data_IF_713578873593
#
_entry.id   IF_713578873593
#
_cell.length_a   1.000
_cell.length_b   1.000
_cell.length_c   1.000
_cell.angle_alpha   90.00
_cell.angle_beta   90.00
_cell.angle_gamma   90.00
#
_symmetry.space_group_name_H-M   'P 1'
#
loop_
_entity.id
_entity.type
_entity.pdbx_description
1 polymer ?
#
# COMPACT_ATOMS: atom_id res chain seq x y z
N UNK A 1 -11.19 13.15 -37.27
CA UNK A 1 -10.08 12.49 -38.14
C UNK A 1 -9.52 11.14 -37.13
N UNK A 2 -9.17 9.88 -37.84
CA UNK A 2 -8.11 9.03 -37.01
C UNK A 2 -6.75 9.25 -36.38
N UNK A 3 -6.96 9.60 -35.30
CA UNK A 3 -5.68 9.89 -34.82
C UNK A 3 -4.67 9.17 -34.80
N UNK A 4 -3.00 9.40 -35.38
CA UNK A 4 -2.19 8.24 -35.51
C UNK A 4 -1.20 8.43 -34.16
N UNK A 5 -1.26 7.14 -34.24
CA UNK A 5 -0.32 6.90 -32.90
C UNK A 5 1.00 7.87 -32.18
N UNK A 6 1.16 8.49 -31.49
CA UNK A 6 2.75 9.44 -31.26
C UNK A 6 3.86 8.81 -31.04
N UNK A 7 3.42 7.53 -31.11
CA UNK A 7 4.90 6.64 -30.98
C UNK A 7 5.33 6.48 -32.37
N UNK A 8 4.71 6.89 -33.47
CA UNK A 8 4.59 7.09 -34.89
C UNK A 8 4.91 5.69 -35.54
N UNK A 9 4.19 4.64 -34.95
CA UNK A 9 4.39 3.28 -35.25
C UNK A 9 3.83 2.93 -36.78
N UNK A 10 3.06 3.53 -37.19
CA UNK A 10 2.26 3.47 -38.24
C UNK A 10 1.15 2.73 -38.04
N UNK A 11 0.58 2.52 -36.81
CA UNK A 11 -0.79 1.79 -36.55
C UNK A 11 -1.45 3.44 -35.95
N UNK A 12 -2.96 3.47 -35.99
CA UNK A 12 -3.77 4.05 -35.51
C UNK A 12 -3.91 4.39 -33.98
N UNK A 13 -3.84 5.29 -33.46
CA UNK A 13 -4.01 5.47 -31.92
C UNK A 13 -5.52 5.03 -31.00
N UNK A 14 -5.53 4.01 -30.33
CA UNK A 14 -6.94 3.65 -29.64
C UNK A 14 -7.12 3.64 -28.55
N UNK A 15 -6.15 4.99 -27.84
CA UNK A 15 -6.22 5.16 -26.53
C UNK A 15 -5.87 6.37 -26.41
N UNK A 16 -5.67 6.80 -24.88
CA UNK A 16 -5.07 8.18 -24.51
C UNK A 16 -4.56 8.20 -23.83
N UNK A 17 -3.18 7.53 -23.11
CA UNK A 17 -2.55 7.62 -22.04
C UNK A 17 -2.95 8.60 -20.78
N UNK A 18 -3.77 8.24 -19.47
CA UNK A 18 -4.16 9.22 -18.40
C UNK A 18 -2.83 10.08 -18.20
N UNK A 19 -1.46 9.33 -17.78
CA UNK A 19 -0.76 10.21 -17.29
C UNK A 19 0.14 10.81 -18.15
N UNK A 20 -0.21 11.58 -19.08
CA UNK A 20 0.61 11.67 -20.35
C UNK A 20 -0.24 12.91 -21.50
N UNK A 21 -1.23 11.87 -21.52
CA UNK A 21 -2.32 12.96 -22.74
C UNK A 21 -1.88 12.12 -24.27
N UNK A 22 -0.90 11.04 -24.08
CA UNK A 22 -0.19 10.49 -25.25
C UNK A 22 -1.19 9.94 -26.00
N UNK A 23 -2.10 9.73 -27.48
CA UNK A 23 -2.56 8.72 -28.11
C UNK A 23 -1.85 7.98 -28.61
N UNK A 24 -2.26 6.85 -27.94
CA UNK A 24 -1.47 5.41 -28.64
C UNK A 24 -2.07 4.39 -29.46
N UNK A 25 -1.33 3.35 -29.72
CA UNK A 25 -1.77 2.48 -30.23
C UNK A 25 -2.10 1.16 -28.94
N UNK A 26 -2.00 0.12 -29.01
CA UNK A 26 -2.23 -1.02 -27.92
C UNK A 26 -1.36 -1.40 -27.80
N UNK A 27 -0.16 -2.00 -28.76
CA UNK A 27 1.08 -2.21 -28.66
C UNK A 27 2.14 -1.53 -28.13
N UNK A 28 2.08 0.09 -28.64
CA UNK A 28 3.03 1.31 -28.26
C UNK A 28 2.21 1.52 -26.62
N UNK A 29 1.49 1.47 -26.44
CA UNK A 29 0.82 1.46 -24.80
C UNK A 29 1.64 0.54 -23.63
N UNK A 30 1.44 -0.40 -24.44
CA UNK A 30 2.35 -1.66 -23.51
C UNK A 30 3.39 -1.58 -23.64
N UNK A 31 4.50 -1.50 -24.40
CA UNK A 31 6.14 -1.19 -24.80
C UNK A 31 6.19 0.26 -23.80
N UNK A 32 5.34 1.47 -23.84
CA UNK A 32 5.58 2.66 -23.40
C UNK A 32 5.38 2.18 -21.73
N UNK A 33 4.44 1.61 -21.37
CA UNK A 33 3.86 1.20 -19.93
C UNK A 33 4.68 0.15 -19.00
N UNK A 34 5.11 -0.55 -19.58
CA UNK A 34 6.58 -1.64 -19.73
C UNK A 34 7.78 -1.10 -19.32
N UNK A 35 7.96 -0.34 -19.97
CA UNK A 35 9.25 0.62 -20.01
C UNK A 35 9.51 1.34 -19.01
N UNK A 36 8.36 2.18 -18.75
CA UNK A 36 8.06 2.78 -17.82
C UNK A 36 8.76 1.78 -16.33
N UNK A 37 7.84 1.32 -16.14
CA UNK A 37 7.93 -0.03 -14.61
C UNK A 37 9.45 -0.38 -14.44
N UNK A 38 10.17 -0.99 -16.35
CA UNK A 38 11.57 -1.41 -16.08
C UNK A 38 12.13 0.06 -15.60
N UNK A 39 12.11 0.99 -16.14
CA UNK A 39 13.15 2.31 -15.46
C UNK A 39 13.04 2.30 -13.96
N UNK A 40 11.81 2.48 -13.96
CA UNK A 40 11.66 2.71 -12.14
C UNK A 40 12.33 1.61 -11.57
N UNK A 41 12.67 0.01 -11.69
CA UNK A 41 13.38 -1.06 -11.35
C UNK A 41 14.59 -0.60 -11.73
N UNK A 42 15.34 -0.11 -11.98
CA UNK A 42 16.66 0.32 -12.82
C UNK A 42 17.09 1.26 -11.84
N UNK A 43 16.33 2.24 -12.01
CA UNK A 43 17.04 3.72 -11.90
C UNK A 43 16.66 3.40 -9.83
N UNK A 44 15.77 2.84 -9.54
CA UNK A 44 15.50 2.76 -7.93
C UNK A 44 16.32 1.71 -7.77
N UNK A 45 17.16 0.88 -8.58
CA UNK A 45 18.02 -0.39 -8.04
C UNK A 45 17.36 -1.17 -6.88
N UNK A 46 16.18 -1.66 -7.51
CA UNK A 46 15.08 -2.65 -6.59
C UNK A 46 15.38 -4.02 -6.57
N UNK A 47 16.11 -4.52 -7.03
CA UNK A 47 16.62 -5.78 -6.75
C UNK A 47 17.84 -6.14 -7.29
N UNK A 48 18.59 -7.02 -7.15
CA UNK A 48 19.46 -7.41 -7.33
C UNK A 48 19.60 -9.01 -7.86
N UNK A 49 20.42 -9.03 -9.13
CA UNK A 49 20.27 -10.40 -9.50
C UNK A 49 20.32 -11.48 -8.91
N UNK A 50 20.13 -12.63 -9.06
CA UNK A 50 19.78 -14.03 -7.75
C UNK A 50 18.79 -13.64 -7.07
N UNK A 51 18.37 -12.63 -6.50
CA UNK A 51 16.88 -12.29 -5.11
C UNK A 51 16.03 -13.24 -5.53
N UNK A 52 15.63 -13.98 -4.38
CA UNK A 52 14.04 -14.45 -4.38
C UNK A 52 13.13 -13.23 -4.09
N UNK A 53 12.04 -12.86 -4.66
CA UNK A 53 11.03 -11.65 -4.80
C UNK A 53 9.28 -12.56 -4.64
N UNK A 54 9.47 -11.89 -3.46
CA UNK A 54 7.51 -12.35 -3.07
C UNK A 54 6.76 -11.33 -3.73
N UNK A 55 6.28 -11.90 -4.55
CA UNK A 55 5.12 -10.73 -5.17
C UNK A 55 3.63 -10.75 -4.27
N UNK A 56 3.36 -9.94 -3.66
CA UNK A 56 2.21 -9.67 -2.73
C UNK A 56 0.85 -9.82 -3.81
N UNK A 57 0.25 -11.03 -3.62
CA UNK A 57 -0.80 -11.44 -4.79
C UNK A 57 -2.22 -10.82 -4.22
N UNK A 58 -3.06 -10.21 -4.29
CA UNK A 58 -4.20 -9.98 -3.68
C UNK A 58 -5.61 -10.66 -4.38
N UNK A 59 -5.22 -10.66 -5.74
CA UNK A 59 -6.05 -11.44 -6.68
C UNK A 59 -6.37 -10.27 -7.69
N UNK A 60 -6.60 -8.81 -7.23
CA UNK A 60 -6.88 -7.56 -7.62
C UNK A 60 -6.06 -7.21 -8.33
N UNK A 61 -6.24 -6.37 -9.46
CA UNK A 61 -5.99 -6.16 -10.85
C UNK A 61 -4.69 -5.70 -10.48
N UNK A 62 -3.94 -4.71 -9.44
CA UNK A 62 -2.86 -4.26 -9.30
C UNK A 62 -1.65 -5.19 -9.39
N UNK A 63 -1.83 -6.23 -8.49
CA UNK A 63 -1.35 -7.31 -8.26
C UNK A 63 -1.47 -8.43 -9.17
N UNK A 64 -2.24 -8.46 -9.84
CA UNK A 64 -1.89 -9.07 -10.98
C UNK A 64 -1.11 -8.56 -12.16
N UNK A 65 -1.18 -7.35 -12.41
CA UNK A 65 -0.33 -6.45 -13.48
C UNK A 65 1.08 -6.64 -12.69
N UNK A 66 1.04 -6.26 -11.80
CA UNK A 66 2.36 -6.30 -10.79
C UNK A 66 3.36 -7.90 -11.41
N UNK A 67 2.32 -9.06 -10.72
CA UNK A 67 2.82 -10.17 -11.27
C UNK A 67 3.24 -10.24 -12.77
N UNK A 68 2.29 -10.32 -13.51
CA UNK A 68 2.46 -10.60 -15.54
C UNK A 68 3.59 -9.34 -15.24
N UNK A 69 3.91 -8.05 -14.92
CA UNK A 69 4.81 -7.29 -15.86
C UNK A 69 6.16 -7.58 -14.84
N UNK A 70 6.05 -8.49 -13.97
CA UNK A 70 7.46 -8.57 -13.38
C UNK A 70 8.08 -9.73 -13.87
N UNK A 71 7.24 -10.71 -13.94
CA UNK A 71 7.64 -12.14 -14.91
C UNK A 71 8.18 -11.43 -16.19
N UNK A 72 7.17 -11.41 -17.06
CA UNK A 72 7.72 -10.14 -18.41
C UNK A 72 8.90 -9.98 -18.68
N UNK A 73 9.45 -8.67 -17.51
CA UNK A 73 10.70 -7.74 -17.54
C UNK A 73 11.71 -8.71 -16.96
N UNK A 74 11.51 -9.52 -15.99
CA UNK A 74 12.58 -10.51 -15.70
C UNK A 74 13.06 -11.39 -16.95
N UNK A 75 11.91 -12.05 -18.01
CA UNK A 75 12.13 -12.36 -19.07
C UNK A 75 13.11 -11.86 -19.89
N UNK A 76 12.21 -11.05 -20.59
CA UNK A 76 12.87 -9.86 -21.22
C UNK A 76 14.07 -9.43 -21.10
N UNK A 77 14.92 -9.03 -19.74
CA UNK A 77 16.08 -8.07 -19.57
C UNK A 77 17.21 -9.08 -18.68
N UNK A 78 16.30 -9.88 -18.59
CA UNK A 78 17.23 -11.12 -17.69
C UNK A 78 17.57 -10.50 -16.30
N UNK A 79 17.21 -9.98 -15.57
CA UNK A 79 16.90 -9.72 -14.36
C UNK A 79 17.85 -10.81 -13.47
N UNK A 80 17.17 -12.44 -13.55
CA UNK A 80 17.71 -13.03 -13.26
C UNK A 80 16.80 -13.79 -11.65
N UNK A 81 15.75 -12.94 -11.22
CA UNK A 81 14.99 -13.27 -10.44
C UNK A 81 14.46 -14.04 -9.99
N UNK A 82 14.14 -14.71 -8.60
CA UNK A 82 13.20 -15.91 -8.46
C UNK A 82 12.08 -15.50 -8.16
N UNK A 83 10.97 -15.58 -8.92
CA UNK A 83 9.56 -15.13 -8.33
C UNK A 83 8.35 -16.03 -7.67
N UNK A 84 7.82 -15.75 -6.78
CA UNK A 84 7.19 -16.56 -5.61
C UNK A 84 5.70 -15.56 -5.52
N UNK A 85 4.48 -16.29 -5.25
CA UNK A 85 3.29 -15.55 -5.35
C UNK A 85 3.05 -15.53 -3.78
N UNK A 86 3.12 -14.83 -3.05
CA UNK A 86 2.61 -14.67 -1.64
C UNK A 86 1.14 -14.22 -1.63
N UNK A 87 0.45 -14.79 -1.23
CA UNK A 87 -1.19 -14.85 -0.53
C UNK A 87 -1.56 -14.28 0.33
N UNK A 88 -2.51 -13.54 1.28
CA UNK A 88 -3.02 -13.71 2.41
C UNK A 88 -4.41 -14.12 2.54
N UNK A 89 -4.88 -15.31 2.79
CA UNK A 89 -6.75 -15.72 3.34
C UNK A 89 -7.33 -14.75 4.17
N UNK A 90 -7.39 -13.49 4.40
CA UNK A 90 -7.92 -12.91 5.31
C UNK A 90 -9.58 -13.24 6.29
N UNK A 91 -9.76 -14.70 5.49
CA UNK A 91 -11.40 -15.28 5.50
C UNK A 91 -12.42 -14.23 6.06
N UNK A 92 -12.87 -13.33 4.47
CA UNK A 92 -14.03 -12.92 4.47
C UNK A 92 -15.11 -13.29 3.49
N UNK A 93 -15.75 -13.97 4.03
CA UNK A 93 -16.44 -14.81 3.18
C UNK A 93 -17.53 -14.09 2.14
N UNK A 94 -17.16 -14.39 0.70
CA UNK A 94 -17.67 -14.22 -0.33
C UNK A 94 -17.28 -12.99 -0.85
N UNK A 95 -15.94 -12.86 -0.45
CA UNK A 95 -14.85 -11.88 -1.18
C UNK A 95 -13.29 -12.90 -1.58
N UNK A 96 -12.93 -13.54 -0.45
CA UNK A 96 -11.95 -14.22 -0.37
C UNK A 96 -11.75 -15.42 -1.50
N UNK A 97 -12.52 -15.97 -1.31
CA UNK A 97 -13.08 -17.59 -1.58
C UNK A 97 -12.36 -17.29 -3.72
N UNK A 98 -13.64 -16.18 -4.23
CA UNK A 98 -13.33 -16.17 -5.27
C UNK A 98 -12.24 -15.16 -5.86
N UNK A 99 -11.79 -14.11 -5.38
CA UNK A 99 -10.33 -13.95 -5.12
C UNK A 99 -9.05 -14.67 -5.24
N UNK A 100 -9.13 -15.54 -4.25
CA UNK A 100 -8.21 -16.95 -4.03
C UNK A 100 -8.39 -17.65 -5.78
N UNK A 101 -9.04 -18.01 -6.01
CA UNK A 101 -9.12 -19.00 -7.32
C UNK A 101 -8.72 -18.21 -8.67
N UNK A 102 -8.73 -16.94 -8.58
CA UNK A 102 -7.67 -15.64 -9.42
C UNK A 102 -6.25 -15.90 -9.34
N UNK A 103 -5.71 -15.65 -7.97
CA UNK A 103 -4.77 -16.02 -7.76
C UNK A 103 -4.05 -17.40 -7.53
N UNK A 104 -4.84 -18.57 -7.85
CA UNK A 104 -4.55 -20.20 -8.58
C UNK A 104 -3.77 -20.13 -9.65
N UNK A 105 -5.18 -19.15 -10.66
CA UNK A 105 -5.01 -18.77 -12.12
C UNK A 105 -3.94 -18.31 -12.16
N UNK A 106 -3.09 -17.04 -11.81
CA UNK A 106 -2.31 -16.30 -11.87
C UNK A 106 -0.63 -17.23 -11.45
N UNK A 107 -0.82 -18.43 -10.75
CA UNK A 107 -0.05 -19.07 -10.54
C UNK A 107 0.24 -19.85 -11.88
N UNK A 108 -0.80 -20.31 -12.18
CA UNK A 108 -0.49 -21.85 -13.94
C UNK A 108 -0.33 -20.85 -14.74
N UNK A 109 -0.95 -19.27 -14.91
CA UNK A 109 -0.75 -18.35 -16.12
C UNK A 109 0.67 -18.07 -16.10
N UNK A 110 1.79 -17.80 -15.23
CA UNK A 110 2.78 -17.12 -14.99
C UNK A 110 3.83 -17.84 -14.22
N UNK A 111 3.58 -19.16 -14.53
CA UNK A 111 4.18 -20.45 -13.65
C UNK A 111 5.34 -19.97 -12.33
N UNK A 112 4.45 -19.02 -11.66
CA UNK A 112 5.33 -18.47 -10.43
C UNK A 112 4.33 -19.51 -9.34
N UNK A 113 5.38 -20.30 -8.70
CA UNK A 113 4.98 -20.93 -6.90
C UNK A 113 4.27 -20.01 -6.54
N UNK A 114 3.11 -20.79 -5.83
CA UNK A 114 2.44 -19.65 -4.49
C UNK A 114 2.29 -20.20 -3.17
N UNK A 115 2.32 -19.72 -2.11
CA UNK A 115 2.34 -19.72 -0.91
C UNK A 115 0.99 -18.98 -0.92
N UNK A 116 0.24 -19.59 -0.22
CA UNK A 116 -1.14 -19.32 0.50
C UNK A 116 -1.14 -18.66 2.46
N UNK A 117 -1.29 -18.18 2.98
CA UNK A 117 -1.53 -18.12 4.32
C UNK A 117 -2.92 -17.31 5.34
N UNK A 118 -3.54 -17.83 5.98
CA UNK A 118 -4.89 -17.40 6.20
C UNK A 118 -4.77 -17.06 7.88
N UNK A 119 -5.46 -15.93 7.92
CA UNK A 119 -5.50 -15.18 9.49
C UNK A 119 -5.98 -16.88 10.89
N UNK A 120 -6.69 -17.56 9.88
CA UNK A 120 -7.51 -18.27 10.74
C UNK A 120 -6.16 -19.10 11.01
N UNK A 121 -5.12 -19.81 10.32
CA UNK A 121 -4.23 -20.50 10.81
C UNK A 121 -2.99 -19.38 11.49
N UNK A 122 -2.53 -18.22 11.55
CA UNK A 122 -1.92 -17.07 11.68
C UNK A 122 -1.99 -16.60 12.96
N UNK A 123 -3.59 -16.49 13.23
CA UNK A 123 -4.48 -15.93 14.74
C UNK A 123 -5.33 -16.39 15.19
N UNK A 124 -5.84 -16.99 14.94
CA UNK A 124 -7.09 -18.06 15.36
C UNK A 124 -8.60 -17.13 15.38
N UNK A 125 -8.45 -16.10 13.85
CA UNK A 125 -9.37 -15.42 13.99
C UNK A 125 -9.50 -14.81 12.27
N UNK A 126 -10.91 -15.41 11.68
CA UNK A 126 -10.93 -14.55 10.42
C UNK A 126 -11.34 -12.62 10.40
N UNK A 127 -11.49 -12.26 9.17
CA UNK A 127 -12.25 -11.41 9.43
C UNK A 127 -13.65 -11.01 9.60
N UNK A 128 -14.01 -12.03 9.35
CA UNK A 128 -15.45 -12.20 9.46
C UNK A 128 -15.64 -12.01 10.66
N UNK A 129 -15.07 -12.93 12.03
CA UNK A 129 -15.28 -13.01 13.28
C UNK A 129 -14.85 -11.28 14.05
N UNK A 130 -13.93 -11.03 13.20
CA UNK A 130 -13.30 -9.97 14.09
C UNK A 130 -14.26 -8.76 13.82
N UNK A 131 -14.86 -8.64 13.17
CA UNK A 131 -16.03 -7.40 12.13
C UNK A 131 -17.60 -8.19 13.12
N UNK A 132 -17.24 -9.17 13.01
CA UNK A 132 -18.26 -9.54 14.25
C UNK A 132 -18.55 -9.29 15.60
N UNK A 133 -17.44 -9.25 16.18
CA UNK A 133 -16.69 -8.61 17.14
C UNK A 133 -16.57 -7.21 17.57
N UNK A 134 -15.76 -6.75 17.08
CA UNK A 134 -15.83 -5.38 16.77
C UNK A 134 -16.28 -3.70 15.71
N UNK A 135 -17.75 -4.58 15.15
CA UNK A 135 -18.31 -4.05 14.31
C UNK A 135 -18.10 -3.44 12.91
N UNK A 136 -18.60 -2.97 12.68
CA UNK A 136 -17.97 -2.58 11.22
C UNK A 136 -17.14 -1.19 11.17
N UNK A 137 -16.61 -0.27 12.51
CA UNK A 137 -15.80 0.42 12.44
C UNK A 137 -14.55 0.21 12.52
N UNK A 138 -13.38 0.43 11.82
CA UNK A 138 -11.60 0.52 12.66
C UNK A 138 -11.38 -1.05 12.00
N UNK A 139 -12.19 -1.68 11.23
CA UNK A 139 -12.28 -3.37 10.51
C UNK A 139 -10.75 -3.38 9.93
N UNK A 140 -10.50 -2.27 8.90
CA UNK A 140 -9.66 -2.18 8.22
C UNK A 140 -8.13 -2.05 9.28
N UNK A 141 -8.26 -1.70 10.35
CA UNK A 141 -7.16 -1.07 11.03
C UNK A 141 -6.75 -2.66 11.78
N UNK A 142 -7.12 -3.35 11.80
CA UNK A 142 -6.98 -4.99 11.87
C UNK A 142 -6.58 -5.85 11.07
N UNK A 143 -7.57 -5.35 9.54
CA UNK A 143 -7.03 -6.44 8.59
C UNK A 143 -5.34 -5.81 8.20
N UNK A 144 -4.90 -4.69 8.09
CA UNK A 144 -4.38 -3.69 7.72
C UNK A 144 -2.96 -4.13 8.22
N UNK A 145 -3.19 -4.42 9.81
CA UNK A 145 -2.17 -4.83 10.41
C UNK A 145 -1.55 -6.04 10.77
N UNK A 146 -2.58 -6.66 10.30
CA UNK A 146 -2.89 -8.67 10.33
C UNK A 146 -1.82 -8.82 8.93
N UNK A 147 -2.74 -7.75 7.77
CA UNK A 147 -2.16 -8.21 6.85
C UNK A 147 -0.58 -8.31 6.48
N UNK A 148 -0.07 -7.44 7.07
CA UNK A 148 1.28 -6.71 6.79
C UNK A 148 2.24 -8.10 7.83
N UNK A 149 1.96 -7.92 8.78
CA UNK A 149 2.39 -9.47 9.73
C UNK A 149 2.65 -10.46 8.96
N UNK A 150 1.07 -11.13 8.23
CA UNK A 150 0.91 -12.20 7.38
C UNK A 150 2.27 -12.29 6.74
N UNK A 151 2.34 -11.19 5.75
CA UNK A 151 3.17 -11.25 4.87
C UNK A 151 4.74 -11.10 5.27
N UNK A 152 4.77 -10.60 6.35
CA UNK A 152 6.68 -10.48 7.29
C UNK A 152 6.45 -12.39 7.16
N UNK A 153 5.67 -13.04 7.90
CA UNK A 153 5.80 -14.51 7.83
C UNK A 153 6.02 -15.06 7.32
N UNK A 154 5.14 -14.54 6.05
CA UNK A 154 5.23 -15.92 4.71
C UNK A 154 6.48 -15.61 4.23
N UNK A 155 6.81 -14.18 3.77
CA UNK A 155 8.36 -13.63 3.31
C UNK A 155 9.29 -14.65 3.90
N UNK A 156 9.07 -14.69 5.48
CA UNK A 156 10.46 -15.48 6.64
C UNK A 156 10.15 -16.68 6.02
N UNK A 157 8.83 -17.54 5.97
CA UNK A 157 8.97 -18.84 5.49
C UNK A 157 9.44 -19.15 4.18
N UNK A 158 9.53 -18.06 3.04
CA UNK A 158 9.86 -18.65 1.79
C UNK A 158 11.28 -18.13 1.49
N UNK A 159 11.73 -17.49 2.55
CA UNK A 159 13.27 -17.11 2.52
C UNK A 159 13.41 -16.20 1.52
N UNK A 160 12.44 -15.42 1.09
CA UNK A 160 12.85 -14.11 0.21
C UNK A 160 13.60 -13.30 0.15
N UNK A 161 14.28 -12.48 -0.20
CA UNK A 161 15.17 -11.05 -0.18
C UNK A 161 13.88 -9.96 -0.09
N UNK A 162 12.89 -10.04 -0.90
CA UNK A 162 12.17 -8.43 -0.65
C UNK A 162 10.49 -9.31 -1.00
N UNK A 163 10.04 -7.96 -0.52
CA UNK A 163 8.20 -8.48 -0.59
C UNK A 163 7.95 -7.25 -2.03
N UNK A 164 7.30 -7.62 -3.48
CA UNK A 164 6.91 -6.50 -4.13
C UNK A 164 5.40 -6.28 -4.12
N UNK A 165 4.98 -5.00 -4.20
CA UNK A 165 3.83 -4.89 -3.41
C UNK A 165 2.67 -4.09 -4.72
N UNK A 166 1.67 -4.41 -4.98
CA UNK A 166 1.09 -3.87 -6.42
C UNK A 166 0.95 -2.24 -5.86
N UNK A 167 0.99 -1.67 -4.88
CA UNK A 167 1.71 -0.09 -4.90
C UNK A 167 1.51 0.98 -5.88
N UNK A 168 0.32 1.54 -6.45
CA UNK A 168 0.48 2.67 -7.71
C UNK A 168 0.66 3.82 -7.13
N UNK A 169 0.97 4.77 -8.23
CA UNK A 169 0.78 5.71 -8.26
C UNK A 169 -0.36 6.86 -7.30
N UNK A 170 -1.51 6.89 -7.27
CA UNK A 170 -2.80 6.77 -6.99
C UNK A 170 -2.81 6.92 -5.59
N UNK A 171 -2.18 4.98 -4.92
CA UNK A 171 -2.05 4.65 -3.71
C UNK A 171 -1.16 5.31 -2.74
N UNK A 172 -0.46 5.84 -3.61
CA UNK A 172 1.14 7.02 -2.59
C UNK A 172 0.71 8.06 -2.89
N UNK A 173 -0.13 8.73 -3.78
CA UNK A 173 -0.89 10.36 -3.50
C UNK A 173 -1.66 10.09 -2.78
N UNK A 174 -2.33 9.16 -2.20
CA UNK A 174 -3.79 9.16 -1.07
C UNK A 174 -2.91 8.88 0.40
N UNK A 175 -1.90 8.53 -0.06
CA UNK A 175 -0.71 8.15 1.58
C UNK A 175 -0.58 9.19 1.68
N UNK A 176 0.00 9.98 0.85
CA UNK A 176 1.02 11.39 1.35
C UNK A 176 -0.52 12.18 1.44
N UNK A 177 -1.36 12.57 0.94
CA UNK A 177 -2.36 12.96 1.15
C UNK A 177 -3.28 12.76 2.81
N UNK A 178 -3.84 11.94 2.90
CA UNK A 178 -4.02 11.08 4.28
C UNK A 178 -2.94 11.27 5.77
N UNK A 179 -1.51 11.38 4.95
CA UNK A 179 -0.46 11.62 6.32
C UNK A 179 -0.57 13.37 6.32
N UNK A 180 -0.58 14.52 5.62
CA UNK A 180 -0.70 15.58 5.48
C UNK A 180 -2.06 15.77 6.40
N UNK A 181 -3.38 15.64 6.27
CA UNK A 181 -4.57 15.67 6.59
C UNK A 181 -4.55 15.38 8.17
N UNK A 182 -3.73 14.04 8.65
CA UNK A 182 -3.73 13.26 10.28
C UNK A 182 -2.54 14.46 10.31
N UNK A 183 -1.23 15.74 9.80
CA UNK A 183 -0.55 15.86 10.84
C UNK A 183 0.57 14.43 10.75
N UNK A 184 0.30 13.77 10.46
CA UNK A 184 1.71 12.87 10.54
C UNK A 184 2.85 12.52 9.77
N UNK A 185 3.63 13.50 10.28
CA UNK A 185 5.10 13.83 9.77
C UNK A 185 5.89 12.89 9.88
N UNK A 186 5.84 11.85 10.91
CA UNK A 186 6.67 10.91 10.82
C UNK A 186 6.47 9.68 9.72
N UNK A 187 5.28 9.61 9.43
CA UNK A 187 5.10 8.93 8.35
C UNK A 187 5.09 9.28 6.65
N UNK A 188 4.67 10.21 6.67
CA UNK A 188 4.80 11.24 5.74
C UNK A 188 6.37 11.42 5.28
N UNK A 189 7.12 11.51 5.69
CA UNK A 189 8.54 11.07 5.86
C UNK A 189 9.07 9.98 4.95
N UNK A 190 8.46 8.71 5.26
CA UNK A 190 8.30 7.92 4.67
C UNK A 190 7.39 7.07 3.58
N UNK A 191 6.60 7.69 3.27
CA UNK A 191 5.57 7.48 2.53
C UNK A 191 5.72 6.93 1.22
N UNK A 192 6.45 7.95 0.60
CA UNK A 192 7.10 7.93 -0.53
C UNK A 192 8.45 7.03 -1.00
N UNK A 193 8.41 6.13 -0.20
CA UNK A 193 9.68 5.62 -0.50
C UNK A 193 9.32 4.45 -1.23
N UNK A 194 10.05 4.27 -1.70
CA UNK A 194 9.67 3.08 -3.29
C UNK A 194 10.27 1.75 -2.58
N UNK A 195 11.40 1.62 -1.69
CA UNK A 195 11.83 0.70 -0.75
C UNK A 195 11.34 1.32 0.42
N UNK A 196 11.14 0.37 1.55
CA UNK A 196 10.75 0.35 2.70
C UNK A 196 11.10 -1.15 3.69
N UNK A 197 12.14 -0.47 4.71
CA UNK A 197 12.47 -1.60 5.51
C UNK A 197 14.00 -2.04 4.94
N UNK A 198 14.43 -2.89 5.33
CA UNK A 198 16.15 -3.57 5.14
C UNK A 198 17.51 -3.14 5.89
N UNK A 199 16.96 -3.12 7.38
CA UNK A 199 17.58 -3.69 8.29
C UNK A 199 17.70 -5.20 8.47
N UNK A 200 18.99 -5.59 8.73
CA UNK A 200 19.20 -7.04 8.88
C UNK A 200 17.90 -8.11 9.26
N UNK A 201 16.98 -7.72 10.58
CA UNK A 201 16.55 -8.68 11.01
C UNK A 201 14.86 -8.51 10.11
N UNK A 202 14.50 -7.44 8.73
CA UNK A 202 13.45 -6.78 8.45
C UNK A 202 13.58 -7.04 6.72
N UNK A 203 12.40 -8.25 6.08
CA UNK A 203 12.52 -8.47 4.71
C UNK A 203 11.72 -6.64 4.26
N UNK A 204 13.10 -6.59 2.95
CA UNK A 204 12.16 -5.40 2.38
C UNK A 204 11.61 -5.41 1.82
N UNK A 205 10.41 -4.30 1.87
CA UNK A 205 8.66 -3.86 0.95
C UNK A 205 9.74 -2.88 -0.59
N UNK A 206 9.14 -3.83 -1.72
CA UNK A 206 9.81 -2.57 -3.03
C UNK A 206 8.01 -2.39 -3.67
N UNK A 207 7.85 -1.51 -4.84
CA UNK A 207 7.01 -0.52 -5.18
C UNK A 207 7.29 -0.26 -6.52
N UNK A 208 7.27 -1.64 -7.52
CA UNK A 208 7.35 -1.22 -8.69
C UNK A 208 6.66 -0.23 -9.87
N UNK A 209 5.42 -0.24 -8.93
CA UNK A 209 4.03 -0.06 -9.70
C UNK A 209 4.24 1.50 -9.15
N UNK A 210 5.62 2.46 -8.63
CA UNK A 210 5.04 3.26 -7.72
C UNK A 210 4.41 4.44 -8.35
N UNK A 211 5.06 4.80 -9.65
CA UNK A 211 4.59 5.73 -10.65
C UNK A 211 4.00 5.73 -12.19
N UNK A 212 3.26 4.42 -11.43
CA UNK A 212 2.51 4.16 -12.74
C UNK A 212 0.83 4.42 -12.34
N UNK A 213 -0.19 5.00 -13.14
CA UNK A 213 -1.59 5.19 -12.74
C UNK A 213 -2.67 4.29 -12.67
N UNK A 214 -3.17 4.20 -11.71
CA UNK A 214 -4.21 3.59 -11.51
C UNK A 214 -4.93 3.32 -12.80
N UNK A 215 -5.14 3.95 -13.76
CA UNK A 215 -5.98 3.89 -14.93
C UNK A 215 -5.61 3.45 -16.00
N UNK A 216 -4.10 3.50 -15.90
CA UNK A 216 -3.13 2.69 -17.10
C UNK A 216 -2.89 1.16 -16.51
N UNK A 217 -2.86 1.31 -15.32
CA UNK A 217 -2.66 -0.37 -14.93
C UNK A 217 -4.13 -1.24 -15.15
N UNK A 218 -5.66 -0.26 -14.78
CA UNK A 218 -6.79 -0.95 -15.43
C UNK A 218 -6.83 -1.26 -16.88
N UNK A 219 -6.13 -0.19 -17.56
CA UNK A 219 -6.42 -0.21 -19.46
C UNK A 219 -5.20 -1.74 -19.71
N UNK A 220 -3.88 -1.59 -18.75
CA UNK A 220 -3.19 -2.62 -19.21
C UNK A 220 -3.28 -4.71 -18.88
N UNK A 221 -4.55 -3.87 -17.58
CA UNK A 221 -4.61 -5.68 -17.46
C UNK A 221 -6.06 -5.70 -18.61
N UNK A 222 -7.32 -4.94 -18.71
CA UNK A 222 -8.03 -5.45 -19.89
C UNK A 222 -7.26 -5.68 -20.94
N UNK A 223 -6.56 -4.76 -21.38
CA UNK A 223 -6.73 -4.83 -23.07
C UNK A 223 -4.94 -6.50 -23.53
N UNK A 224 -4.84 -6.47 -22.11
CA UNK A 224 -3.73 -8.03 -22.24
C UNK A 224 -4.55 -9.19 -21.60
N UNK A 225 -6.05 -8.71 -21.32
CA UNK A 225 -6.91 -10.20 -20.96
C UNK A 225 -6.26 -10.65 -19.62
N UNK A 226 -5.87 -10.09 -18.77
CA UNK A 226 -5.63 -10.51 -17.26
C UNK A 226 -6.63 -11.11 -16.70
N UNK A 227 -6.55 -12.17 -16.14
CA UNK A 227 -7.90 -12.79 -15.03
C UNK A 227 -7.14 -12.07 -13.66
N UNK A 228 -7.99 -11.10 -13.54
CA UNK A 228 -7.96 -10.35 -11.77
C UNK A 228 -9.53 -10.17 -11.49
N UNK A 229 -9.45 -10.23 -10.26
CA UNK A 229 -11.01 -10.57 -9.36
C UNK A 229 -10.96 -8.71 -9.12
N UNK A 230 -12.17 -8.14 -9.30
CA UNK A 230 -12.11 -7.16 -9.40
C UNK A 230 -13.66 -6.09 -8.23
N UNK A 231 -14.39 -7.00 -7.65
CA UNK A 231 -15.07 -6.88 -6.67
C UNK A 231 -14.86 -6.20 -5.43
N UNK A 232 -15.07 -4.99 -5.01
CA UNK A 232 -14.50 -4.56 -3.24
C UNK A 232 -14.67 -5.32 -2.45
N UNK A 233 -14.14 -5.46 -1.45
CA UNK A 233 -13.95 -5.27 0.26
C UNK A 233 -15.43 -5.49 0.29
N UNK A 234 -16.28 -6.29 1.01
CA UNK A 234 -17.56 -5.57 1.15
C UNK A 234 -17.06 -4.87 2.98
N UNK A 235 -16.15 -4.82 3.58
CA UNK A 235 -15.52 -4.06 4.50
C UNK A 235 -15.12 -2.21 4.53
N UNK A 236 -14.59 -2.59 3.05
CA UNK A 236 -13.75 -1.13 2.57
C UNK A 236 -14.92 -0.34 2.64
N UNK A 237 -16.07 -0.19 2.83
CA UNK A 237 -16.76 1.46 2.23
C UNK A 237 -16.68 2.20 3.47
N UNK A 238 -15.85 2.00 4.79
CA UNK A 238 -16.04 2.63 6.05
C UNK A 238 -14.13 2.73 5.89
N UNK A 239 -13.37 2.86 5.23
CA UNK A 239 -12.37 3.04 5.32
C UNK A 239 -12.21 4.77 5.25
N UNK A 240 -11.28 5.17 6.10
CA UNK A 240 -10.70 6.85 5.91
C UNK A 240 -10.04 7.08 4.47
N UNK A 241 -9.50 5.87 4.49
CA UNK A 241 -9.05 5.98 2.82
C UNK A 241 -9.83 6.23 1.50
N UNK A 242 -11.13 6.02 1.56
CA UNK A 242 -12.11 6.10 0.78
C UNK A 242 -12.37 7.69 0.72
N UNK A 243 -12.15 8.54 1.48
CA UNK A 243 -12.14 9.83 1.36
C UNK A 243 -11.15 10.93 0.62
N UNK A 244 -9.92 10.32 1.13
CA UNK A 244 -8.91 10.51 0.28
C UNK A 244 -9.06 10.47 -1.26
N UNK A 245 -8.99 9.23 -1.33
CA UNK A 245 -9.20 8.71 -2.92
C UNK A 245 -10.65 9.80 -3.35
N UNK A 246 -11.51 9.98 -3.07
CA UNK A 246 -12.73 10.74 -3.59
C UNK A 246 -11.75 12.42 -3.88
N UNK A 247 -11.33 12.77 -3.15
CA UNK A 247 -10.72 14.03 -3.00
C UNK A 247 -9.38 14.25 -3.87
N UNK A 248 -8.83 13.10 -4.23
CA UNK A 248 -7.87 12.66 -5.17
C UNK A 248 -8.49 12.62 -6.36
N UNK A 249 -9.67 11.86 -6.80
CA UNK A 249 -10.20 12.07 -8.10
C UNK A 249 -11.04 13.13 -8.62
N UNK A 250 -11.62 14.07 -7.72
CA UNK A 250 -11.60 15.49 -7.78
C UNK A 250 -10.68 16.32 -8.28
N UNK A 251 -9.01 16.70 -7.33
CA UNK A 251 -8.25 17.19 -7.85
C UNK A 251 -7.62 16.29 -9.82
N UNK A 252 -7.92 15.46 -9.67
CA UNK A 252 -7.35 14.95 -11.13
C UNK A 252 -7.84 15.25 -12.19
N UNK A 253 -9.49 15.24 -11.70
CA UNK A 253 -10.31 15.77 -13.20
C UNK A 253 -10.02 17.17 -13.67
N UNK A 254 -9.34 18.32 -12.31
CA UNK A 254 -8.97 19.90 -12.50
C UNK A 254 -7.61 19.43 -13.48
N UNK A 255 -6.33 18.95 -12.98
CA UNK A 255 -5.37 18.36 -13.50
C UNK A 255 -4.55 17.10 -13.72
N UNK A 256 -4.94 16.04 -14.56
CA UNK A 256 -4.28 14.94 -14.27
C UNK A 256 -3.11 14.55 -14.11
N UNK A 257 -2.08 15.53 -14.00
CA UNK A 257 -0.51 15.70 -13.38
C UNK A 257 -0.63 15.57 -11.54
N UNK A 258 -1.87 16.09 -11.21
CA UNK A 258 -1.58 16.34 -9.69
C UNK A 258 -1.31 14.94 -8.71
N UNK A 259 -1.91 13.89 -9.92
CA UNK A 259 -1.08 12.31 -9.10
C UNK A 259 0.48 12.54 -8.45
N UNK A 260 1.24 13.06 -9.61
CA UNK A 260 2.61 12.70 -9.56
C UNK A 260 3.39 13.93 -8.78
N UNK A 261 2.23 15.02 -8.86
CA UNK A 261 2.94 16.76 -8.24
C UNK A 261 2.45 16.27 -6.60
N UNK A 262 1.80 15.49 -6.64
CA UNK A 262 1.34 15.38 -4.85
C UNK A 262 3.10 14.16 -4.25
N UNK A 263 3.67 13.01 -5.56
CA UNK A 263 4.14 12.57 -5.11
C UNK A 263 5.35 13.15 -5.26
N UNK A 264 5.88 13.87 -5.83
CA UNK A 264 7.01 14.83 -5.99
C UNK A 264 6.92 15.61 -4.76
N UNK A 265 6.01 16.33 -4.44
CA UNK A 265 5.69 17.27 -3.38
C UNK A 265 5.85 16.29 -2.24
N UNK A 266 5.50 14.94 -1.77
CA UNK A 266 6.01 14.10 -0.66
C UNK A 266 7.24 13.67 -1.03
N UNK A 267 7.93 13.62 -1.65
CA UNK A 267 9.38 13.32 -1.53
C UNK A 267 10.47 14.62 -1.62
N UNK A 268 10.20 15.42 -2.33
CA UNK A 268 11.15 16.76 -1.43
C UNK A 268 10.65 17.40 -0.12
N UNK A 269 9.92 17.21 0.61
CA UNK A 269 9.23 17.35 1.74
C UNK A 269 10.52 17.12 2.84
N UNK A 270 11.33 18.45 2.95
CA UNK A 270 12.48 18.31 4.23
C UNK A 270 11.80 18.04 5.63
N UNK A 271 12.18 17.36 6.76
CA UNK A 271 11.59 17.48 8.30
C UNK A 271 12.73 17.62 8.68
N UNK A 272 12.26 18.37 9.66
CA UNK A 272 14.03 18.53 10.76
C UNK A 272 14.12 17.55 11.44
N UNK A 273 15.27 17.12 12.06
CA UNK A 273 16.07 16.34 12.32
C UNK A 273 15.43 15.86 14.04
N UNK A 274 14.65 16.70 14.65
CA UNK A 274 13.94 16.18 15.43
C UNK A 274 13.07 15.09 15.43
N UNK A 275 12.24 15.67 14.14
CA UNK A 275 11.19 14.10 13.95
C UNK A 275 11.57 12.81 13.50
N UNK A 276 11.94 12.33 14.92
CA UNK A 276 12.47 10.60 14.94
C UNK A 276 11.59 9.93 14.36
N UNK A 277 12.39 9.21 13.26
CA UNK A 277 12.05 7.78 12.90
C UNK A 277 11.57 6.74 13.76
N UNK A 278 10.10 5.76 13.89
CA UNK A 278 10.40 4.96 14.81
C UNK A 278 11.56 4.20 14.97
N UNK A 279 12.10 4.02 15.98
CA UNK A 279 13.14 2.92 15.67
C UNK A 279 12.65 1.39 15.58
N UNK A 280 13.28 0.86 15.08
CA UNK A 280 12.68 -0.90 14.56
C UNK A 280 12.78 -1.70 15.42
N UNK A 281 12.43 -2.74 15.93
CA UNK A 281 13.20 -3.95 17.31
C UNK A 281 12.52 -4.57 16.87
N UNK A 282 12.71 -6.11 17.63
CA UNK A 282 12.03 -7.15 17.67
C UNK A 282 10.80 -7.10 18.48
N UNK A 283 9.94 -7.67 18.38
CA UNK A 283 8.66 -7.99 19.48
C UNK A 283 8.90 -9.06 20.05
N UNK A 284 8.60 -8.63 21.40
CA UNK A 284 9.05 -9.45 22.69
C UNK A 284 8.35 -10.53 22.75
N UNK A 285 7.05 -10.27 22.48
CA UNK A 285 5.73 -11.77 22.06
C UNK A 285 5.97 -12.51 20.98
N UNK A 286 6.15 -12.11 19.59
CA UNK A 286 6.01 -12.69 18.41
C UNK A 286 7.39 -13.07 17.55
N UNK A 287 8.51 -11.86 17.94
CA UNK A 287 9.76 -11.81 17.01
C UNK A 287 9.79 -11.39 15.70
N UNK A 288 8.90 -10.64 15.56
CA UNK A 288 8.82 -9.80 14.41
C UNK A 288 8.69 -8.50 14.58
N UNK A 289 9.31 -7.71 13.44
CA UNK A 289 9.94 -6.37 13.35
C UNK A 289 8.78 -5.30 13.56
N UNK A 290 8.31 -4.46 14.62
CA UNK A 290 7.75 -3.25 15.49
C UNK A 290 8.55 -2.76 15.64
N UNK A 291 7.44 -1.04 15.79
CA UNK A 291 8.14 -0.27 16.07
C UNK A 291 7.95 0.70 17.46
N UNK A 292 7.35 -0.35 18.17
CA UNK A 292 6.40 -0.48 19.71
C UNK A 292 6.28 -2.01 20.31
N UNK A 293 6.79 -1.86 21.44
CA UNK A 293 6.75 -3.03 22.26
C UNK A 293 5.58 -3.12 23.35
N UNK A 294 4.52 -3.93 23.22
CA UNK A 294 4.77 -4.93 22.08
C UNK A 294 3.89 -4.53 20.77
N UNK A 295 4.34 -5.42 20.08
CA UNK A 295 3.92 -5.03 18.40
C UNK A 295 2.32 -4.61 18.08
N UNK A 296 2.37 -4.09 17.59
CA UNK A 296 0.47 -3.57 17.43
C UNK A 296 -0.20 -4.65 17.10
N UNK A 297 0.03 -5.87 16.34
CA UNK A 297 -0.72 -6.64 16.21
C UNK A 297 -0.79 -7.76 17.17
N UNK A 298 0.01 -7.97 18.09
CA UNK A 298 0.34 -8.72 19.48
C UNK A 298 -0.80 -7.88 19.96
N UNK A 299 -1.11 -6.56 19.93
CA UNK A 299 -1.90 -5.87 20.86
C UNK A 299 -3.25 -5.70 20.83
N UNK A 300 -3.40 -6.24 19.19
CA UNK A 300 -5.20 -6.23 18.70
C UNK A 300 -5.07 -7.72 18.67
N UNK A 301 -4.88 -8.41 18.86
CA UNK A 301 -4.17 -9.88 18.99
C UNK A 301 -5.00 -10.18 20.74
N UNK A 302 -4.05 -9.81 21.43
CA UNK A 302 -4.56 -9.73 22.76
C UNK A 302 -6.12 -9.05 23.35
N UNK A 303 -6.38 -7.82 22.61
CA UNK A 303 -7.47 -7.61 22.57
C UNK A 303 -8.82 -8.48 22.10
N UNK A 304 -8.91 -9.13 21.20
CA UNK A 304 -9.95 -9.84 20.80
C UNK A 304 -10.04 -11.36 21.36
N UNK A 305 -8.84 -11.61 22.02
CA UNK A 305 -8.98 -12.65 22.99
C UNK A 305 -9.07 -12.64 24.02
N UNK A 306 -9.50 -11.62 24.71
CA UNK A 306 -9.43 -11.17 26.02
C UNK A 306 -10.80 -10.39 26.29
N UNK A 307 -11.57 -10.05 24.41
CA UNK A 307 -12.91 -9.57 24.52
C UNK A 307 -12.75 -7.78 24.93
N UNK A 308 -11.81 -7.65 25.11
CA UNK A 308 -11.66 -6.13 24.75
C UNK A 308 -11.02 -5.26 23.96
N UNK A 309 -11.79 -5.68 22.21
CA UNK A 309 -11.66 -4.78 20.67
C UNK A 309 -10.84 -3.95 20.59
N UNK A 310 -11.50 -2.72 21.66
CA UNK A 310 -11.15 -1.42 22.07
C UNK A 310 -9.41 -1.18 22.04
N UNK A 311 -8.81 -2.67 22.77
CA UNK A 311 -7.69 -2.02 23.47
C UNK A 311 -6.10 -1.90 21.82
N UNK A 312 -5.94 -0.88 21.82
CA UNK A 312 -4.65 -0.11 20.84
C UNK A 312 -5.58 0.42 20.28
N UNK A 313 -7.02 0.65 19.97
CA UNK A 313 -7.69 1.33 18.88
C UNK A 313 -7.78 2.44 19.68
N UNK A 314 -8.00 4.06 18.89
CA UNK A 314 -8.63 5.25 19.42
C UNK A 314 -7.97 6.04 20.35
N UNK A 315 -6.35 6.52 19.57
CA UNK A 315 -5.55 7.57 20.12
C UNK A 315 -6.05 9.15 19.71
N UNK A 316 -6.54 9.76 20.98
CA UNK A 316 -7.01 11.15 20.39
C UNK A 316 -6.28 11.94 19.00
N UNK A 317 -7.06 12.42 18.69
CA UNK A 317 -6.31 12.98 17.04
C UNK A 317 -5.36 13.94 17.85
N UNK A 318 -4.38 14.70 17.27
CA UNK A 318 -2.80 15.53 17.51
C UNK A 318 -3.71 16.51 17.64
N UNK A 319 -4.97 16.90 16.46
CA UNK A 319 -5.27 18.47 16.98
C UNK A 319 -6.03 18.65 18.18
N UNK A 320 -6.61 17.54 18.08
CA UNK A 320 -7.61 17.74 19.92
C UNK A 320 -6.51 17.39 21.28
N UNK A 321 -5.53 17.53 20.97
CA UNK A 321 -4.35 17.71 21.82
C UNK A 321 -4.15 18.95 21.82
N UNK A 322 -3.62 19.45 20.43
CA UNK A 322 -3.16 20.91 20.63
C UNK A 322 -4.53 22.06 20.97
N UNK A 323 -5.19 21.97 20.81
CA UNK A 323 -6.88 22.26 21.15
C UNK A 323 -6.65 22.60 22.94
N UNK A 324 -6.65 21.18 23.74
CA UNK A 324 -6.56 20.83 24.38
C UNK A 324 -5.30 21.78 25.62
N UNK A 325 -4.24 21.64 24.41
CA UNK A 325 -3.01 21.97 25.13
C UNK A 325 -3.07 23.60 25.09
N UNK A 326 -3.73 24.02 24.20
CA UNK A 326 -3.98 25.62 23.97
C UNK A 326 -4.73 25.89 25.79
N UNK A 327 -6.44 25.47 25.30
CA UNK A 327 -7.10 25.61 26.07
C UNK A 327 -6.24 25.73 27.98
N UNK A 328 -5.78 24.71 27.80
CA UNK A 328 -4.47 24.59 29.22
C UNK A 328 -4.00 25.90 29.25
N UNK A 329 -3.16 26.27 28.26
CA UNK A 329 -2.73 27.59 28.33
C UNK A 329 -3.28 28.61 28.52
N UNK A 330 -4.45 29.02 27.69
CA UNK A 330 -5.33 30.34 27.83
C UNK A 330 -5.99 30.40 29.29
N UNK A 331 -6.46 29.11 29.70
CA UNK A 331 -6.74 29.02 31.40
C UNK A 331 -5.82 29.41 32.23
N UNK A 332 -4.34 29.20 32.09
CA UNK A 332 -3.39 29.18 33.06
C UNK A 332 -2.80 30.90 33.11
N UNK A 333 -3.39 31.48 31.44
CA UNK A 333 -3.10 33.03 31.50
C UNK A 333 -4.33 33.48 32.31
N UNK A 334 -5.79 33.10 32.28
CA UNK A 334 -6.60 34.01 32.47
C UNK A 334 -6.69 33.76 34.47
N UNK A 335 -5.92 32.51 34.53
CA UNK A 335 -5.31 32.90 36.45
C UNK A 335 -4.33 33.71 36.50
N UNK A 336 -3.49 34.15 35.59
CA UNK A 336 -2.62 34.63 36.13
C UNK A 336 -2.78 36.35 35.76
N UNK A 337 -3.75 36.34 35.18
CA UNK A 337 -4.12 38.05 34.78
C UNK A 337 -5.45 38.37 36.46
N UNK A 338 -6.02 36.85 36.95
CA UNK A 338 -6.74 37.66 38.23
C UNK A 338 -5.91 37.59 39.18
N UNK A 339 -4.70 36.84 39.59
CA UNK A 339 -3.84 37.29 40.18
C UNK A 339 -3.34 38.68 40.42
N UNK A 340 -3.25 39.61 38.83
CA UNK A 340 -2.64 40.84 38.76
C UNK A 340 -3.38 41.99 39.24
N UNK A 341 -4.67 41.71 39.49
CA UNK A 341 -5.89 42.41 39.68
C UNK A 341 -6.55 42.18 41.04
N UNK A 342 -5.86 41.75 41.90
CA UNK A 342 -6.09 41.50 43.42
C UNK A 342 -4.89 42.18 44.08
N UNK A 343 -3.67 42.59 43.59
CA UNK A 343 -2.84 43.66 44.31
C UNK A 343 -3.20 44.86 43.68
#
# INVERSE_FOLDING_TARGET
MPIDCKAKCGNRATLKRPKTGDALCKACFFAAFEAEIHHTIISSKLFRRGEKVAVAASGGKDSTVLAHVLKLLNERHDYGLDLVLLSIDEGITGYRDDSLETVKQNRDDYQMPLKILSYEELYGWTMDRIVAQIGRSNNCTFCGVFRRQALDRGAKLLGVDSIATGHNADDIAETVLMNILRGDTARLRRCTDIRTGGSEDSIPRVKPLKYSYEKEIVMYAHYKKLVYFSTECVFAPNAYRGHARAFLKDLEKVRPSVIMDIIYSGEQLRFKDTVKKPVRGICERCSFVSSQQPCKACVLLEGLNRGLPKLGIGKKSKGDRMIAKQNQELALRERANIVKNDF
#
